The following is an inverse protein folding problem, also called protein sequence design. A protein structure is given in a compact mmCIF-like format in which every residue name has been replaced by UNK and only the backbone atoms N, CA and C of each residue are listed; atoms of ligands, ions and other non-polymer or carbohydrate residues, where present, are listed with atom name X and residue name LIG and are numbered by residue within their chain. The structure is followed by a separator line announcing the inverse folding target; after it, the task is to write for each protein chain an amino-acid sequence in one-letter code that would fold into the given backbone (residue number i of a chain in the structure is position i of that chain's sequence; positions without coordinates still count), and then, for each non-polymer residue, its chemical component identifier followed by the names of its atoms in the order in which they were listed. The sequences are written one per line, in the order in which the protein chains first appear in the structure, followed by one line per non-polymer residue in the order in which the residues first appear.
data_IF_923785284034
#
_entry.id   IF_923785284034
#
_cell.length_a   1.000
_cell.length_b   1.000
_cell.length_c   1.000
_cell.angle_alpha   90.00
_cell.angle_beta   90.00
_cell.angle_gamma   90.00
#
_symmetry.space_group_name_H-M   'P 1'
#
loop_
_entity.id
_entity.type
_entity.pdbx_description
1 polymer ?
#
# COMPACT_ATOMS: atom_id res chain seq x y z
N UNK A 1 -39.90 -15.87 -18.68
CA UNK A 1 -38.54 -16.79 -18.48
C UNK A 1 -37.97 -15.21 -18.77
N UNK A 2 -37.31 -14.98 -17.84
CA UNK A 2 -36.47 -13.89 -17.96
C UNK A 2 -35.18 -13.31 -16.83
N UNK A 3 -33.91 -13.21 -17.03
CA UNK A 3 -32.75 -12.58 -17.03
C UNK A 3 -32.32 -12.77 -15.72
N UNK A 4 -30.85 -13.41 -15.63
CA UNK A 4 -29.75 -13.12 -14.46
C UNK A 4 -28.86 -13.43 -15.58
N UNK A 5 -28.77 -12.09 -16.70
CA UNK A 5 -27.16 -12.10 -16.78
C UNK A 5 -26.83 -10.92 -15.51
N UNK A 6 -26.20 -11.62 -14.11
CA UNK A 6 -25.73 -10.42 -13.81
C UNK A 6 -24.36 -10.53 -14.50
N UNK A 7 -24.10 -8.94 -14.79
CA UNK A 7 -23.11 -8.67 -15.57
C UNK A 7 -21.95 -8.62 -14.36
N UNK A 8 -21.02 -9.43 -14.02
CA UNK A 8 -19.76 -8.60 -12.94
C UNK A 8 -19.36 -7.89 -13.54
N UNK A 9 -20.15 -6.18 -13.50
CA UNK A 9 -19.34 -5.15 -13.30
C UNK A 9 -18.35 -5.18 -12.55
N UNK A 10 -17.36 -4.72 -12.12
CA UNK A 10 -16.33 -4.21 -11.02
C UNK A 10 -17.14 -2.97 -10.69
N UNK A 11 -17.55 -2.29 -9.46
CA UNK A 11 -18.16 -1.33 -8.84
C UNK A 11 -16.68 -0.47 -9.21
N UNK A 12 -17.02 0.92 -9.73
CA UNK A 12 -16.20 1.83 -9.96
C UNK A 12 -15.34 2.40 -8.86
N UNK A 13 -15.62 2.04 -7.72
CA UNK A 13 -14.34 2.45 -6.45
C UNK A 13 -13.51 1.46 -6.18
N UNK A 14 -14.09 0.12 -6.59
CA UNK A 14 -12.78 -1.24 -6.55
C UNK A 14 -11.90 -1.14 -7.17
N UNK A 15 -12.34 -0.99 -8.06
CA UNK A 15 -11.53 -0.84 -9.59
C UNK A 15 -10.64 0.39 -9.19
N UNK A 16 -10.96 1.75 -9.14
CA UNK A 16 -10.08 2.96 -8.66
C UNK A 16 -9.11 2.54 -7.66
N UNK A 17 -9.75 2.01 -6.46
CA UNK A 17 -8.62 1.85 -5.37
C UNK A 17 -7.39 0.59 -5.42
N UNK A 18 -7.83 -0.44 -6.06
CA UNK A 18 -6.81 -1.73 -6.67
C UNK A 18 -5.80 -0.56 -7.82
N UNK A 19 -6.08 0.38 -8.43
CA UNK A 19 -4.97 0.93 -9.21
C UNK A 19 -4.14 1.90 -8.64
N UNK A 20 -5.03 2.65 -7.92
CA UNK A 20 -4.13 3.86 -7.28
C UNK A 20 -2.93 2.71 -5.79
N UNK A 21 -3.47 1.84 -5.38
CA UNK A 21 -2.57 1.18 -4.59
C UNK A 21 -1.15 0.38 -5.19
N UNK A 22 -1.94 -0.14 -6.64
CA UNK A 22 -0.77 -0.54 -7.67
C UNK A 22 -0.04 0.57 -7.73
N UNK A 23 -0.21 1.57 -8.47
CA UNK A 23 0.44 2.72 -8.63
C UNK A 23 1.48 3.38 -7.14
N UNK A 24 1.23 3.35 -6.19
CA UNK A 24 1.32 3.72 -5.10
C UNK A 24 2.78 2.27 -4.88
N UNK A 25 2.70 1.24 -5.05
CA UNK A 25 3.52 0.54 -5.19
C UNK A 25 4.36 0.61 -6.03
N UNK A 26 4.07 0.55 -7.25
CA UNK A 26 5.37 0.86 -8.04
C UNK A 26 6.38 2.69 -7.78
N UNK A 27 5.80 3.32 -7.70
CA UNK A 27 6.54 4.65 -6.87
C UNK A 27 6.89 4.23 -5.83
N UNK A 28 6.63 3.49 -4.52
CA UNK A 28 8.06 2.72 -3.53
C UNK A 28 8.74 2.02 -3.93
N UNK A 29 8.65 1.53 -4.83
CA UNK A 29 9.96 0.55 -5.76
C UNK A 29 10.77 1.46 -6.01
N UNK A 30 10.43 2.73 -6.57
CA UNK A 30 11.47 3.62 -7.36
C UNK A 30 11.78 4.56 -6.29
N UNK A 31 11.89 4.50 -5.19
CA UNK A 31 12.64 6.05 -4.23
C UNK A 31 13.72 5.01 -3.69
N UNK A 32 14.92 5.47 -4.04
CA UNK A 32 16.20 5.23 -3.97
C UNK A 32 16.80 5.87 -2.49
N UNK A 33 17.53 4.70 -1.70
CA UNK A 33 17.96 5.18 -0.21
C UNK A 33 18.23 6.48 -0.10
N UNK A 34 19.36 6.93 -0.92
CA UNK A 34 20.28 8.03 -0.78
C UNK A 34 19.33 9.19 -1.32
N UNK A 35 18.02 9.21 -1.50
CA UNK A 35 17.35 10.33 -2.83
C UNK A 35 16.84 11.21 -0.85
N UNK A 36 17.28 12.22 -1.60
CA UNK A 36 16.38 14.12 -0.76
C UNK A 36 15.05 13.08 -0.24
N UNK A 37 14.60 13.40 0.95
CA UNK A 37 13.69 12.72 1.56
C UNK A 37 12.73 11.86 1.57
N UNK A 38 13.63 10.70 1.31
CA UNK A 38 13.56 9.40 1.06
C UNK A 38 12.15 8.71 2.22
N UNK A 39 12.61 8.88 3.40
CA UNK A 39 11.98 8.87 4.39
C UNK A 39 10.41 9.46 4.36
N UNK A 40 10.26 10.85 4.23
CA UNK A 40 9.02 11.65 4.14
C UNK A 40 8.08 11.07 2.54
N UNK A 41 9.11 10.71 1.80
CA UNK A 41 8.37 10.25 0.50
C UNK A 41 7.52 8.64 0.87
N UNK A 42 8.22 7.68 1.55
CA UNK A 42 7.74 6.57 2.05
C UNK A 42 6.77 6.75 2.72
N UNK A 43 6.64 7.67 4.29
CA UNK A 43 5.75 8.11 5.22
C UNK A 43 4.35 7.95 4.27
N UNK A 44 4.10 9.10 3.54
CA UNK A 44 3.31 9.51 2.48
C UNK A 44 2.65 8.97 1.81
N UNK A 45 3.85 7.82 1.10
CA UNK A 45 2.91 6.38 0.21
C UNK A 45 2.27 6.04 1.19
N UNK A 46 2.85 5.27 2.40
CA UNK A 46 1.57 4.56 3.46
C UNK A 46 0.47 5.49 3.98
N UNK A 47 0.69 6.52 4.06
CA UNK A 47 -0.65 7.30 4.42
C UNK A 47 -1.77 7.21 3.28
N UNK A 48 -0.67 7.29 1.85
CA UNK A 48 -2.12 7.47 1.26
C UNK A 48 -2.52 6.02 0.84
N UNK A 49 -1.99 5.21 0.57
CA UNK A 49 -2.07 3.61 0.70
C UNK A 49 -3.53 3.17 1.80
N UNK A 50 -3.10 4.13 3.10
CA UNK A 50 -3.86 3.69 4.16
C UNK A 50 -5.15 3.84 4.03
N UNK A 51 -5.45 5.71 3.49
CA UNK A 51 -6.24 6.10 2.78
C UNK A 51 -7.31 5.33 1.89
N UNK A 52 -6.76 4.75 0.98
CA UNK A 52 -7.56 3.92 0.14
C UNK A 52 -8.10 2.51 0.13
N UNK A 53 -7.31 2.08 1.61
CA UNK A 53 -7.72 0.45 2.03
C UNK A 53 -8.66 0.85 3.18
N UNK A 54 -8.39 2.43 4.06
CA UNK A 54 -9.81 2.40 4.93
C UNK A 54 -10.72 2.92 3.95
N UNK A 55 -10.93 3.33 3.00
CA UNK A 55 -12.31 3.30 2.04
C UNK A 55 -12.52 2.49 1.09
N UNK A 56 -11.70 1.54 1.25
CA UNK A 56 -12.59 0.32 0.08
C UNK A 56 -13.28 -0.21 1.23
N UNK A 57 -14.54 -0.46 0.32
CA UNK A 57 -15.81 -1.62 1.17
C UNK A 57 -15.34 -2.94 1.56
N UNK A 58 -15.65 -3.28 2.24
CA UNK A 58 -15.39 -5.03 2.67
C UNK A 58 -16.06 -6.04 2.08
N UNK A 59 -16.96 -5.56 1.51
CA UNK A 59 -18.26 -6.30 0.45
C UNK A 59 -17.36 -6.81 -0.86
N UNK A 60 -16.17 -5.54 -0.79
CA UNK A 60 -15.63 -5.56 -2.40
C UNK A 60 -14.03 -5.94 -2.31
N UNK A 61 -13.89 -6.51 -1.25
CA UNK A 61 -12.62 -6.83 -1.11
C UNK A 61 -11.74 -8.13 -1.45
N UNK A 62 -11.08 -7.79 -2.53
CA UNK A 62 -10.14 -8.93 -3.08
C UNK A 62 -10.22 -10.29 -2.01
N UNK A 63 -10.32 -11.33 -2.60
CA UNK A 63 -10.28 -12.56 -1.73
C UNK A 63 -8.98 -13.24 -2.16
N UNK A 64 -8.79 -13.03 -3.35
CA UNK A 64 -6.94 -13.58 -4.23
C UNK A 64 -6.59 -12.86 -4.88
N UNK A 65 -5.16 -12.76 -4.93
CA UNK A 65 -4.37 -12.02 -5.61
C UNK A 65 -4.25 -12.08 -7.21
N UNK A 66 -3.90 -11.68 -8.38
CA UNK A 66 -3.30 -11.73 -9.53
C UNK A 66 -2.99 -12.99 -9.76
N UNK A 67 -2.26 -13.53 -8.19
CA UNK A 67 -1.35 -14.89 -8.98
C UNK A 67 -2.09 -15.78 -8.22
N UNK A 68 -3.18 -15.88 -7.27
CA UNK A 68 -4.19 -16.76 -6.78
C UNK A 68 -3.91 -16.76 -5.29
N UNK A 69 -3.03 -16.34 -4.78
CA UNK A 69 -2.71 -16.19 -3.28
C UNK A 69 -3.39 -15.18 -2.79
N UNK A 70 -3.78 -15.92 -1.18
CA UNK A 70 -4.93 -15.31 -0.69
C UNK A 70 -4.54 -13.91 -0.31
N UNK A 71 -5.01 -13.21 -0.41
CA UNK A 71 -5.53 -11.55 -0.02
C UNK A 71 -5.14 -11.47 1.70
N UNK A 72 -4.36 -11.07 2.34
CA UNK A 72 -4.33 -10.90 3.53
C UNK A 72 -5.63 -9.97 4.25
N UNK A 73 -6.40 -9.93 5.48
CA UNK A 73 -7.09 -9.57 5.77
C UNK A 73 -6.86 -7.76 5.97
N UNK A 74 -7.54 -6.77 5.65
CA UNK A 74 -7.38 -5.75 5.34
C UNK A 74 -6.76 -5.11 6.84
N UNK A 75 -7.33 -5.37 8.06
CA UNK A 75 -6.35 -4.95 9.11
C UNK A 75 -5.50 -5.08 9.35
N UNK A 76 -4.46 -6.39 9.11
CA UNK A 76 -3.27 -6.81 8.64
C UNK A 76 -2.26 -6.22 7.62
N UNK A 77 -3.10 -5.62 6.80
CA UNK A 77 -2.64 -4.42 5.58
C UNK A 77 -2.22 -3.01 6.17
N UNK A 78 -3.73 -2.37 6.80
CA UNK A 78 -3.56 -1.69 7.68
C UNK A 78 -2.62 -1.34 8.74
N UNK A 79 -2.21 -2.50 9.52
CA UNK A 79 -0.86 -2.49 10.42
C UNK A 79 0.33 -2.62 9.87
N UNK A 80 0.36 -3.00 8.80
CA UNK A 80 1.92 -2.61 8.29
C UNK A 80 2.10 -1.60 7.41
N UNK A 81 1.06 -1.05 6.80
CA UNK A 81 1.06 0.17 6.76
C UNK A 81 1.74 1.65 7.55
N UNK A 82 0.94 1.28 8.70
CA UNK A 82 0.59 1.89 9.98
C UNK A 82 1.83 1.81 10.59
N UNK A 83 2.82 0.52 10.56
CA UNK A 83 4.34 0.40 10.87
C UNK A 83 5.13 1.19 9.73
N UNK A 84 4.86 0.70 8.74
CA UNK A 84 5.86 1.37 7.40
C UNK A 84 6.11 3.22 7.34
N UNK A 85 5.04 3.38 8.25
CA UNK A 85 4.64 5.30 8.03
C UNK A 85 5.58 5.71 9.28
N UNK A 86 5.05 4.89 10.64
CA UNK A 86 5.75 5.48 11.60
C UNK A 86 7.66 5.23 12.13
N UNK A 87 8.25 3.90 11.19
CA UNK A 87 9.13 3.76 11.31
C UNK A 87 10.28 5.04 10.61
N UNK A 88 9.20 5.07 8.87
CA UNK A 88 9.74 6.47 7.88
C UNK A 88 9.41 7.79 9.05
N UNK A 89 9.10 8.01 9.96
CA UNK A 89 8.74 9.21 10.43
C UNK A 89 9.75 9.28 11.27
N UNK A 90 10.03 8.26 12.31
CA UNK A 90 11.20 8.20 13.31
C UNK A 90 12.54 8.71 12.65
N UNK A 91 12.59 8.96 11.16
CA UNK A 91 13.99 9.88 10.63
C UNK A 91 13.53 11.30 10.08
N UNK A 92 12.34 12.28 11.04
CA UNK A 92 12.21 12.82 10.24
C UNK A 92 11.99 13.93 11.90
N UNK A 93 12.76 15.28 11.65
CA UNK A 93 13.21 15.67 11.00
C UNK A 93 14.66 15.20 10.47
N UNK A 94 15.29 14.96 9.20
CA UNK A 94 16.54 14.07 9.32
C UNK A 94 17.77 14.56 10.14
N UNK A 95 18.06 15.69 10.67
CA UNK A 95 19.09 16.51 11.44
C UNK A 95 19.53 15.48 12.71
N UNK A 96 17.98 14.76 13.38
CA UNK A 96 18.45 14.26 14.55
C UNK A 96 18.70 12.28 14.22
N UNK A 97 18.63 11.91 13.19
CA UNK A 97 18.57 10.60 13.19
C UNK A 97 19.03 10.10 11.17
N UNK A 98 20.08 9.99 11.06
CA UNK A 98 20.35 9.78 9.85
C UNK A 98 19.87 8.56 9.14
N UNK A 99 19.13 9.08 7.97
CA UNK A 99 18.80 8.09 7.42
C UNK A 99 19.75 6.80 6.66
N UNK A 100 19.80 5.97 7.00
CA UNK A 100 20.59 4.68 6.78
C UNK A 100 19.79 3.52 5.70
N UNK A 101 20.75 2.77 5.10
CA UNK A 101 20.26 1.55 4.14
C UNK A 101 19.41 0.46 4.69
N UNK A 102 19.75 0.49 6.15
CA UNK A 102 19.28 -0.38 6.90
C UNK A 102 17.77 -0.06 6.89
N UNK A 103 17.72 1.02 7.94
CA UNK A 103 15.92 1.53 7.91
C UNK A 103 15.39 1.82 6.37
N UNK A 104 16.13 2.18 5.48
CA UNK A 104 15.13 2.44 4.18
C UNK A 104 14.85 1.12 3.87
N UNK A 105 15.82 0.00 4.10
CA UNK A 105 14.84 -1.77 3.34
C UNK A 105 13.79 -2.47 4.07
N UNK A 106 14.35 -1.71 5.43
CA UNK A 106 12.97 -2.60 6.58
C UNK A 106 12.06 -1.43 6.03
N UNK A 107 11.50 -0.08 6.45
CA UNK A 107 10.03 0.25 5.86
C UNK A 107 9.69 0.07 4.47
N UNK A 108 10.77 0.28 3.48
CA UNK A 108 10.14 -0.26 2.07
C UNK A 108 9.90 -1.75 2.20
N UNK A 109 10.50 -2.79 2.51
CA UNK A 109 9.92 -4.27 2.65
C UNK A 109 8.54 -4.38 3.47
N UNK A 110 8.56 -3.68 4.67
CA UNK A 110 6.82 -3.73 5.03
C UNK A 110 5.64 -2.96 4.34
N UNK A 111 6.54 -1.75 3.34
CA UNK A 111 5.59 -0.99 3.14
C UNK A 111 5.52 -1.96 1.35
N UNK A 112 6.09 -2.09 0.90
CA UNK A 112 5.94 -3.51 -0.23
C UNK A 112 5.02 -4.74 -0.10
N UNK A 113 5.31 -5.39 1.06
CA UNK A 113 4.51 -6.41 1.38
C UNK A 113 3.02 -6.01 1.39
N UNK A 114 2.31 -5.15 2.11
CA UNK A 114 1.51 -4.47 2.46
C UNK A 114 0.87 -4.61 0.80
N UNK A 115 1.73 -3.97 0.01
CA UNK A 115 0.75 -3.53 -1.87
C UNK A 115 1.11 -4.74 -2.47
N UNK A 116 1.69 -5.19 -2.68
CA UNK A 116 2.11 -6.72 -3.25
C UNK A 116 0.74 -7.11 -3.72
N UNK A 117 -0.12 -7.59 -2.77
CA UNK A 117 -1.40 -8.25 -3.28
C UNK A 117 -2.14 -7.71 -4.34
N UNK A 118 -2.04 -5.92 -4.43
CA UNK A 118 -2.59 -5.44 -5.28
C UNK A 118 -1.97 -5.03 -6.80
N UNK A 119 -0.51 -5.45 -7.10
CA UNK A 119 0.05 -4.93 -8.09
C UNK A 119 -0.55 -6.05 -9.86
#
# INVERSE_FOLDING_TARGET
MSNLLSTNRPDPTAATSQTALRDLYRAARLIPYHGPYAAARLARIADQAEYFLQAWPLELWPVHTRSEWPVPAKDVLLAWLATAKQEAERYLPPANHPWTYAAWRQVTTTLLAALVPFN
#
